data_IF_150437821875
#
_entry.id   IF_150437821875
#
_cell.length_a   1.000
_cell.length_b   1.000
_cell.length_c   1.000
_cell.angle_alpha   90.00
_cell.angle_beta   90.00
_cell.angle_gamma   90.00
#
_symmetry.space_group_name_H-M   'P 1'
#
loop_
_entity.id
_entity.type
_entity.pdbx_description
1 polymer ?
#
# COMPACT_ATOMS: atom_id res chain seq x y z
N UNK A 1 -71.35 -4.88 6.71
CA UNK A 1 -70.36 -4.63 5.65
C UNK A 1 -69.38 -4.07 6.41
N UNK A 2 -67.88 -4.86 6.38
CA UNK A 2 -67.08 -4.49 7.47
C UNK A 2 -65.77 -3.66 6.61
N UNK A 3 -65.88 -2.32 7.03
CA UNK A 3 -64.86 -1.88 6.19
C UNK A 3 -63.20 -1.95 6.95
N UNK A 4 -62.34 -2.79 6.18
CA UNK A 4 -60.93 -3.25 6.72
C UNK A 4 -59.91 -2.20 6.61
N UNK A 5 -59.46 -1.47 7.46
CA UNK A 5 -58.39 -0.51 7.64
C UNK A 5 -57.08 -1.29 6.42
N UNK A 6 -56.48 -0.35 5.97
CA UNK A 6 -55.45 -0.79 5.01
C UNK A 6 -54.02 -0.82 6.04
N UNK A 7 -53.03 -1.39 6.06
CA UNK A 7 -52.17 -1.08 7.02
C UNK A 7 -50.85 0.06 6.21
N UNK A 8 -50.98 0.77 7.57
CA UNK A 8 -49.31 1.72 6.13
C UNK A 8 -48.12 1.23 6.23
N UNK A 9 -47.86 1.62 5.20
CA UNK A 9 -46.55 0.57 5.10
C UNK A 9 -45.20 1.71 5.45
N UNK A 10 -44.01 1.44 6.03
CA UNK A 10 -43.48 1.64 6.82
C UNK A 10 -42.41 2.97 5.32
N UNK A 11 -41.61 3.25 5.64
CA UNK A 11 -41.33 4.02 4.49
C UNK A 11 -39.94 3.64 4.36
N UNK A 12 -39.57 2.60 3.29
CA UNK A 12 -37.96 2.18 3.64
C UNK A 12 -37.28 3.14 3.33
N UNK A 13 -36.20 3.53 4.39
CA UNK A 13 -35.11 4.72 4.41
C UNK A 13 -34.66 4.04 2.99
N UNK A 14 -34.60 5.02 2.01
CA UNK A 14 -33.92 4.92 0.76
C UNK A 14 -32.42 5.14 1.57
N UNK A 15 -31.69 3.84 1.42
CA UNK A 15 -29.84 3.54 1.43
C UNK A 15 -29.48 4.25 0.03
N UNK A 16 -28.41 5.37 0.48
CA UNK A 16 -27.85 6.04 -0.89
C UNK A 16 -27.17 4.72 -1.13
N UNK A 17 -27.04 4.76 -2.83
CA UNK A 17 -26.35 3.66 -3.49
C UNK A 17 -25.08 3.88 -3.56
N UNK A 18 -24.32 5.04 -2.78
CA UNK A 18 -22.85 5.23 -2.85
C UNK A 18 -22.17 4.07 -1.09
N UNK A 19 -21.07 3.52 -1.61
CA UNK A 19 -20.67 2.78 -0.68
C UNK A 19 -20.23 3.37 0.54
N UNK A 20 -20.10 3.55 2.12
CA UNK A 20 -20.23 4.04 3.04
C UNK A 20 -18.93 4.50 3.24
N UNK A 21 -18.65 5.67 3.41
CA UNK A 21 -17.41 6.67 3.74
C UNK A 21 -16.67 6.17 5.05
N UNK A 22 -15.57 6.52 5.38
CA UNK A 22 -14.72 6.32 6.72
C UNK A 22 -15.60 6.44 7.76
N UNK A 23 -16.14 7.66 8.57
CA UNK A 23 -17.43 7.66 8.72
C UNK A 23 -18.71 7.00 9.00
N UNK A 24 -18.97 5.88 8.17
CA UNK A 24 -20.58 5.51 8.24
C UNK A 24 -19.81 3.94 7.85
N UNK A 25 -18.46 3.49 7.86
CA UNK A 25 -18.37 1.98 7.92
C UNK A 25 -17.83 1.72 9.20
N UNK A 26 -18.68 0.88 9.86
CA UNK A 26 -18.68 0.66 11.37
C UNK A 26 -17.65 -0.97 11.15
N UNK A 27 -16.71 -1.02 11.72
CA UNK A 27 -16.37 -2.63 12.54
C UNK A 27 -16.94 -3.41 12.15
N UNK A 28 -16.44 -4.57 10.78
CA UNK A 28 -17.00 -5.53 10.81
C UNK A 28 -15.51 -6.78 10.42
N UNK A 29 -14.89 -6.45 11.66
CA UNK A 29 -13.57 -7.28 11.95
C UNK A 29 -13.57 -8.24 12.68
N UNK A 30 -13.17 -10.15 12.46
CA UNK A 30 -12.84 -10.66 13.67
C UNK A 30 -11.77 -9.91 14.54
N UNK A 31 -11.92 -10.17 15.81
CA UNK A 31 -10.49 -9.81 16.48
C UNK A 31 -9.36 -11.22 16.53
N UNK A 32 -9.82 -12.34 16.29
CA UNK A 32 -8.95 -12.87 15.88
C UNK A 32 -8.34 -13.14 14.53
N UNK A 33 -8.74 -12.25 13.65
CA UNK A 33 -8.30 -12.00 12.16
C UNK A 33 -6.87 -10.68 12.44
N UNK A 34 -7.38 -10.40 13.27
CA UNK A 34 -6.85 -8.75 13.56
C UNK A 34 -5.43 -9.40 14.55
N UNK A 35 -5.43 -10.53 15.59
CA UNK A 35 -4.19 -10.78 16.11
C UNK A 35 -3.42 -11.27 15.42
N UNK A 36 -3.73 -12.10 14.25
CA UNK A 36 -3.26 -13.22 12.68
C UNK A 36 -2.45 -11.65 12.49
N UNK A 37 -3.20 -10.59 11.63
CA UNK A 37 -2.38 -9.46 11.24
C UNK A 37 -1.11 -9.00 12.33
N UNK A 38 -1.47 -8.78 13.52
CA UNK A 38 0.04 -8.57 14.32
C UNK A 38 0.97 -9.25 14.19
N UNK A 39 0.90 -10.49 14.16
CA UNK A 39 1.55 -11.42 14.35
C UNK A 39 2.41 -11.66 13.49
N UNK A 40 1.80 -11.69 12.25
CA UNK A 40 2.10 -11.58 10.71
C UNK A 40 2.94 -10.96 10.31
N UNK A 41 2.51 -9.62 10.73
CA UNK A 41 3.56 -8.57 10.17
C UNK A 41 4.44 -7.80 11.37
N UNK A 42 4.46 -8.57 12.15
CA UNK A 42 5.34 -8.56 13.27
C UNK A 42 5.49 -7.02 14.16
N UNK A 43 4.03 -6.54 14.40
CA UNK A 43 3.74 -5.15 15.02
C UNK A 43 4.27 -5.49 16.43
N UNK A 44 5.05 -4.16 16.86
CA UNK A 44 5.93 -3.99 18.43
C UNK A 44 4.69 -4.12 19.29
N UNK A 45 4.96 -4.44 20.32
CA UNK A 45 4.06 -4.09 21.48
C UNK A 45 3.94 -2.44 21.72
N UNK A 46 4.98 -1.60 21.74
CA UNK A 46 4.62 -0.61 22.11
C UNK A 46 4.37 0.53 20.81
N UNK A 47 4.36 0.00 19.93
CA UNK A 47 2.79 0.57 18.82
C UNK A 47 1.67 1.22 19.51
N UNK A 48 1.41 -0.17 20.54
CA UNK A 48 0.05 0.32 21.28
C UNK A 48 -1.16 0.05 20.10
N UNK A 49 -0.98 -1.31 19.64
CA UNK A 49 -2.09 -1.48 18.10
C UNK A 49 -3.45 -2.12 19.30
N UNK A 50 -4.28 -1.34 18.83
CA UNK A 50 -5.98 -1.42 19.21
C UNK A 50 -7.03 -1.88 18.20
N UNK A 51 -7.20 -2.74 19.01
CA UNK A 51 -9.11 -3.83 17.83
C UNK A 51 -9.88 -2.59 18.71
N UNK A 52 -10.98 -2.05 17.33
CA UNK A 52 -11.70 -1.03 17.75
C UNK A 52 -12.83 -2.11 18.18
N UNK A 53 -13.73 -1.21 19.25
CA UNK A 53 -15.02 -1.41 19.92
C UNK A 53 -16.14 -1.58 18.92
N UNK A 54 -16.64 -2.61 18.87
CA UNK A 54 -18.48 -2.69 17.89
C UNK A 54 -18.87 -1.12 18.00
N UNK A 55 -19.42 -0.96 17.02
CA UNK A 55 -20.04 0.28 16.42
C UNK A 55 -19.24 1.45 15.72
N UNK A 56 -17.75 1.03 16.33
CA UNK A 56 -16.47 2.16 16.22
C UNK A 56 -16.59 1.84 14.41
N UNK A 57 -16.11 3.31 13.77
CA UNK A 57 -16.06 3.82 12.72
C UNK A 57 -14.09 4.11 12.39
N UNK A 58 -14.01 4.28 11.35
CA UNK A 58 -12.59 4.83 11.25
C UNK A 58 -12.15 6.29 11.31
N UNK A 59 -13.30 6.80 11.47
CA UNK A 59 -12.85 8.69 12.66
C UNK A 59 -12.97 8.31 14.09
N UNK A 60 -13.16 7.50 14.36
CA UNK A 60 -13.36 7.02 16.12
C UNK A 60 -12.13 6.83 16.62
N UNK A 61 -10.56 7.23 15.52
CA UNK A 61 -9.42 6.60 16.38
C UNK A 61 -9.13 7.81 17.49
N UNK A 62 -8.75 6.75 18.81
CA UNK A 62 -8.42 7.43 19.86
C UNK A 62 -7.56 9.09 20.07
N UNK A 63 -7.73 10.41 20.82
CA UNK A 63 -6.39 11.03 20.57
C UNK A 63 -5.00 10.74 20.66
N UNK A 64 -4.24 11.01 19.76
CA UNK A 64 -2.53 10.53 19.36
C UNK A 64 -2.64 9.38 18.59
N UNK A 65 -3.88 8.53 17.95
CA UNK A 65 -4.06 7.41 17.19
C UNK A 65 -4.27 7.79 15.85
N UNK A 66 -3.93 6.85 14.67
CA UNK A 66 -4.35 7.05 13.32
C UNK A 66 -5.63 5.43 13.20
N UNK A 67 -6.04 5.40 12.62
CA UNK A 67 -6.92 4.67 11.65
C UNK A 67 -5.77 4.05 10.62
N UNK A 68 -5.81 2.34 10.36
CA UNK A 68 -5.08 1.85 9.13
C UNK A 68 -6.00 0.73 8.57
N UNK A 69 -5.94 0.41 7.47
CA UNK A 69 -7.06 -0.53 7.28
C UNK A 69 -6.24 -2.07 6.89
N UNK A 70 -6.54 -2.97 7.14
CA UNK A 70 -5.69 -4.48 7.28
C UNK A 70 -5.30 -4.57 5.70
N UNK A 71 -6.28 -4.08 4.89
CA UNK A 71 -5.52 -4.60 3.73
C UNK A 71 -4.83 -3.92 2.48
N UNK A 72 -4.37 -2.41 3.67
CA UNK A 72 -2.66 -2.17 3.16
C UNK A 72 -1.66 -3.16 3.08
N UNK A 73 -1.67 -3.75 4.21
CA UNK A 73 -0.63 -5.06 4.51
C UNK A 73 -0.99 -5.90 3.55
N UNK A 74 -2.30 -6.42 3.87
CA UNK A 74 -2.41 -8.07 3.18
C UNK A 74 -2.01 -7.61 1.49
N UNK A 75 -2.94 -6.79 0.81
CA UNK A 75 -2.76 -6.47 -0.63
C UNK A 75 -2.47 -5.37 -1.15
N UNK A 76 -1.90 -4.21 -0.57
CA UNK A 76 -1.31 -3.22 -0.72
C UNK A 76 0.40 -3.14 -0.22
N UNK A 77 0.73 -4.59 0.05
CA UNK A 77 2.18 -4.66 0.44
C UNK A 77 3.20 -3.76 0.84
N UNK A 78 2.04 -3.11 2.11
CA UNK A 78 2.55 -1.84 3.00
C UNK A 78 3.42 -2.43 4.13
N UNK A 79 4.06 -2.10 4.87
CA UNK A 79 5.06 -2.49 5.85
C UNK A 79 4.84 -1.14 6.54
N UNK A 80 5.11 -1.50 8.20
CA UNK A 80 4.85 -0.30 9.15
C UNK A 80 6.60 -0.19 9.05
N UNK A 81 7.15 0.98 9.79
CA UNK A 81 8.20 1.91 8.96
C UNK A 81 8.15 2.66 7.98
N UNK A 82 7.57 3.27 7.87
CA UNK A 82 7.23 3.64 6.39
C UNK A 82 8.48 4.54 5.75
N UNK A 83 8.05 4.03 4.48
CA UNK A 83 9.40 3.79 3.80
C UNK A 83 9.26 5.43 3.47
N UNK A 84 10.99 6.00 2.98
CA UNK A 84 10.50 7.37 2.92
C UNK A 84 9.98 7.63 1.72
N UNK A 85 10.34 7.06 0.18
CA UNK A 85 9.60 7.38 -0.61
C UNK A 85 7.50 7.19 -0.46
N UNK A 86 7.18 6.19 0.49
CA UNK A 86 5.89 6.69 0.83
C UNK A 86 5.58 7.48 1.39
N UNK A 87 5.97 8.11 2.65
CA UNK A 87 6.52 9.44 3.17
C UNK A 87 5.98 10.55 1.72
N UNK A 88 7.30 10.42 1.04
CA UNK A 88 7.05 11.71 0.37
C UNK A 88 5.98 11.92 -0.78
N UNK A 89 5.67 10.82 -1.16
CA UNK A 89 4.03 10.51 -2.07
C UNK A 89 2.77 11.16 -0.75
N UNK A 90 2.93 10.40 0.11
CA UNK A 90 1.31 11.19 0.76
C UNK A 90 1.99 12.53 1.62
N UNK A 91 3.03 13.35 1.86
CA UNK A 91 3.33 14.62 2.49
C UNK A 91 3.51 15.10 1.16
N UNK A 92 3.60 15.32 -0.17
CA UNK A 92 3.94 16.35 -1.42
C UNK A 92 1.91 16.19 -1.63
N UNK A 93 1.51 14.95 -1.76
CA UNK A 93 -0.02 15.19 -1.86
C UNK A 93 -0.50 15.87 -0.69
N UNK A 94 -0.46 16.19 0.69
CA UNK A 94 -0.96 16.28 1.53
C UNK A 94 -2.30 15.46 1.81
N UNK A 95 -2.05 14.42 1.73
CA UNK A 95 -2.71 13.36 2.03
C UNK A 95 -2.54 12.53 3.43
N UNK A 96 -3.59 12.46 4.06
CA UNK A 96 -3.63 11.62 5.31
C UNK A 96 -3.59 9.88 5.03
N UNK A 97 -2.76 9.15 6.21
CA UNK A 97 -3.04 7.84 5.32
C UNK A 97 -4.23 6.74 5.87
N UNK A 98 -4.77 7.41 7.22
CA UNK A 98 -6.24 6.90 6.59
C UNK A 98 -7.64 7.35 5.73
N UNK A 99 -7.21 8.63 5.05
CA UNK A 99 -8.03 8.90 3.63
C UNK A 99 -7.55 8.62 2.48
N UNK A 100 -6.81 7.53 2.42
CA UNK A 100 -6.35 6.16 1.35
C UNK A 100 -7.11 5.50 1.49
N UNK A 101 -7.79 5.21 -0.38
CA UNK A 101 -8.52 3.86 -0.54
C UNK A 101 -7.65 2.65 -0.61
N UNK A 102 -7.64 1.86 -0.20
CA UNK A 102 -7.20 0.28 -0.05
C UNK A 102 -6.54 -0.01 -1.10
N UNK A 103 -7.16 0.36 -2.81
CA UNK A 103 -6.87 0.28 -3.87
C UNK A 103 -5.72 1.51 -4.14
N UNK A 104 -5.28 2.16 -3.24
CA UNK A 104 -4.67 3.22 -3.93
C UNK A 104 -2.63 2.43 -3.59
N UNK A 105 -2.96 1.92 -2.39
CA UNK A 105 -1.48 0.97 -1.52
C UNK A 105 -0.80 0.12 -2.72
N UNK A 106 -1.41 -0.74 -3.66
CA UNK A 106 -0.52 -1.65 -4.44
C UNK A 106 0.28 -0.94 -5.44
N UNK A 107 -0.50 0.24 -6.15
CA UNK A 107 -0.10 1.08 -6.85
C UNK A 107 1.59 1.90 -6.69
N UNK A 108 1.13 2.75 -5.45
CA UNK A 108 2.44 2.87 -4.81
C UNK A 108 3.61 2.14 -4.42
N UNK A 109 3.07 0.76 -3.83
CA UNK A 109 4.23 -0.02 -3.89
C UNK A 109 5.04 -0.56 -5.09
N UNK A 110 3.91 -0.78 -5.43
CA UNK A 110 4.24 -1.85 -7.22
C UNK A 110 5.35 -0.80 -7.81
N UNK A 111 4.96 0.40 -7.79
CA UNK A 111 5.70 1.20 -8.42
C UNK A 111 7.19 1.36 -7.83
N UNK A 112 7.44 1.77 -6.49
CA UNK A 112 8.23 1.18 -6.04
C UNK A 112 9.28 0.29 -6.19
N UNK A 113 8.88 -0.83 -6.16
CA UNK A 113 9.41 -2.15 -6.52
C UNK A 113 9.82 -2.20 -7.48
N UNK A 114 8.84 -1.70 -8.77
CA UNK A 114 9.54 -1.65 -9.91
C UNK A 114 11.18 -0.97 -10.07
N UNK A 115 11.04 0.40 -9.54
CA UNK A 115 12.11 0.91 -9.35
C UNK A 115 13.29 0.50 -8.77
N UNK A 116 13.13 0.01 -7.39
CA UNK A 116 14.30 -0.47 -6.97
C UNK A 116 14.59 -1.65 -7.90
N UNK A 117 14.07 -2.80 -8.13
CA UNK A 117 14.44 -3.59 -9.43
C UNK A 117 15.31 -3.05 -10.81
N UNK A 118 14.80 -2.39 -10.76
CA UNK A 118 15.85 -1.59 -12.44
C UNK A 118 16.56 -0.54 -11.49
N UNK A 119 17.17 -0.92 -9.77
CA UNK A 119 18.07 0.39 -9.73
C UNK A 119 17.91 1.90 -10.10
N UNK A 120 16.45 2.04 -10.00
CA UNK A 120 15.98 3.82 -10.50
C UNK A 120 15.17 4.14 -8.85
N UNK A 121 16.08 5.36 -8.72
CA UNK A 121 15.57 5.34 -6.99
C UNK A 121 14.14 6.13 -7.03
N UNK A 122 13.16 5.12 -6.12
CA UNK A 122 11.89 6.51 -5.30
C UNK A 122 11.86 7.33 -5.48
N UNK A 123 11.21 8.34 -6.24
CA UNK A 123 10.84 9.34 -5.97
C UNK A 123 8.99 10.12 -5.87
N UNK A 124 9.09 11.22 -5.96
CA UNK A 124 7.32 11.83 -5.71
C UNK A 124 6.96 12.20 -7.42
N UNK A 125 8.24 12.47 -7.68
CA UNK A 125 8.56 13.77 -9.05
C UNK A 125 7.89 12.42 -10.44
N UNK A 126 8.75 11.16 -10.27
CA UNK A 126 8.68 10.11 -10.88
C UNK A 126 7.52 9.68 -10.89
N UNK A 127 6.89 8.97 -9.64
CA UNK A 127 5.38 8.71 -9.11
C UNK A 127 4.23 9.38 -9.97
N UNK A 128 4.40 10.65 -9.81
CA UNK A 128 3.82 12.02 -9.81
C UNK A 128 3.36 12.15 -11.89
N UNK A 129 4.05 11.59 -12.46
CA UNK A 129 4.39 11.58 -13.75
C UNK A 129 3.41 10.25 -14.75
N UNK A 130 3.61 9.08 -13.53
CA UNK A 130 2.36 7.93 -13.89
C UNK A 130 1.33 7.87 -13.31
N UNK A 131 1.18 8.71 -12.25
CA UNK A 131 -0.15 8.51 -11.26
C UNK A 131 -0.64 9.83 -10.79
N UNK A 132 -1.74 10.22 -10.63
CA UNK A 132 -2.50 11.64 -9.79
C UNK A 132 -3.80 11.33 -8.83
N UNK A 133 -3.84 12.03 -8.08
CA UNK A 133 -4.45 11.98 -7.21
C UNK A 133 -6.18 12.35 -7.33
N UNK A 134 -7.29 11.24 -6.84
CA UNK A 134 -8.34 10.96 -7.18
C UNK A 134 -9.44 11.01 -6.20
N UNK A 135 -10.54 11.27 -5.92
CA UNK A 135 -11.40 11.52 -4.72
C UNK A 135 -12.53 10.75 -5.21
N UNK A 136 -12.67 9.65 -4.73
CA UNK A 136 -14.24 8.93 -5.27
C UNK A 136 -14.57 7.73 -3.88
N UNK A 137 -15.90 8.25 -3.39
CA UNK A 137 -16.50 7.39 -2.19
C UNK A 137 -15.60 7.65 -0.87
N UNK A 138 -15.45 8.90 -0.79
CA UNK A 138 -14.80 9.23 0.29
C UNK A 138 -13.30 9.30 0.82
N UNK A 139 -13.09 8.34 -0.17
CA UNK A 139 -11.09 8.34 0.03
C UNK A 139 -10.67 9.13 -1.10
N UNK A 140 -9.55 9.15 -0.95
CA UNK A 140 -8.06 9.39 -1.75
C UNK A 140 -7.67 8.24 -2.45
N UNK A 141 -7.38 8.10 -3.73
CA UNK A 141 -6.13 6.71 -4.27
C UNK A 141 -5.59 7.61 -5.25
N UNK A 142 -4.60 6.77 -5.40
CA UNK A 142 -3.55 7.05 -6.95
C UNK A 142 -4.47 6.08 -8.28
N UNK A 143 -4.70 7.12 -9.46
CA UNK A 143 -4.86 6.36 -10.52
C UNK A 143 -4.16 6.66 -11.36
N UNK A 144 -4.13 5.70 -12.56
CA UNK A 144 -2.62 5.98 -13.55
C UNK A 144 -3.55 6.89 -14.62
N UNK A 145 -2.20 7.85 -14.86
CA UNK A 145 -2.30 8.67 -16.14
C UNK A 145 -2.24 8.21 -17.29
N UNK A 146 -3.48 8.02 -18.27
CA UNK A 146 -3.50 7.34 -19.42
C UNK A 146 -3.14 8.26 -20.40
N UNK A 147 -3.48 9.55 -20.24
CA UNK A 147 -2.95 10.57 -21.56
C UNK A 147 -1.66 10.89 -21.61
N UNK A 148 -0.86 11.01 -22.86
CA UNK A 148 0.33 11.76 -22.95
C UNK A 148 1.58 10.87 -22.22
N UNK A 149 1.38 9.82 -21.09
CA UNK A 149 2.07 8.71 -20.37
C UNK A 149 2.27 7.88 -21.04
N UNK A 150 2.80 6.80 -21.22
CA UNK A 150 3.12 5.11 -21.35
C UNK A 150 3.05 4.63 -19.52
N UNK A 151 2.23 3.58 -19.74
CA UNK A 151 2.07 3.52 -18.57
C UNK A 151 3.09 2.16 -17.89
N UNK A 152 3.46 2.31 -16.51
CA UNK A 152 4.26 1.29 -15.98
C UNK A 152 3.94 0.05 -15.36
N UNK A 153 2.35 0.27 -15.19
CA UNK A 153 1.30 -0.84 -14.59
C UNK A 153 0.63 -1.40 -15.75
N UNK A 154 0.05 -2.63 -15.30
CA UNK A 154 -1.08 -2.84 -15.45
C UNK A 154 -1.61 -3.77 -14.60
N UNK A 155 -3.06 -3.83 -14.75
CA UNK A 155 -4.13 -4.70 -14.26
C UNK A 155 -4.22 -4.48 -12.53
N UNK A 156 -4.54 -3.18 -12.31
CA UNK A 156 -4.82 -2.47 -11.34
C UNK A 156 -5.84 -3.38 -9.93
N UNK A 157 -5.92 -3.50 -8.98
CA UNK A 157 -7.22 -4.37 -8.56
C UNK A 157 -8.27 -3.58 -8.19
N UNK A 158 -9.42 -4.32 -9.04
CA UNK A 158 -10.54 -3.33 -9.32
C UNK A 158 -11.31 -3.33 -8.54
N UNK A 159 -11.11 -4.47 -6.95
CA UNK A 159 -11.76 -4.07 -6.04
C UNK A 159 -11.62 -4.78 -5.14
N UNK A 160 -11.95 -4.68 -3.66
CA UNK A 160 -12.15 -4.91 -2.25
C UNK A 160 -13.09 -4.74 -1.62
N UNK A 161 -13.24 -6.34 -0.82
CA UNK A 161 -15.05 -6.05 -0.45
C UNK A 161 -14.61 -6.22 0.85
N UNK A 162 -15.21 -5.23 1.52
CA UNK A 162 -15.31 -4.95 2.97
C UNK A 162 -14.27 -3.96 3.90
N UNK A 163 -13.33 -3.81 3.17
CA UNK A 163 -12.23 -3.15 3.46
C UNK A 163 -12.24 -2.39 3.90
N UNK A 164 -13.10 -1.75 3.90
CA UNK A 164 -13.88 0.03 5.06
C UNK A 164 -13.86 -0.64 6.30
N UNK A 165 -14.30 -1.97 6.37
CA UNK A 165 -14.63 -2.30 7.60
C UNK A 165 -13.72 -3.52 8.62
N UNK A 166 -12.38 -3.34 7.96
CA UNK A 166 -11.23 -3.96 8.63
C UNK A 166 -9.91 -3.03 8.85
N UNK A 167 -10.83 -2.25 9.60
CA UNK A 167 -9.39 -1.20 10.24
C UNK A 167 -9.28 -1.42 11.55
N UNK A 168 -7.78 -1.16 12.43
CA UNK A 168 -7.22 -0.81 13.59
C UNK A 168 -6.96 0.49 13.71
N UNK A 169 -6.78 0.97 15.25
CA UNK A 169 -5.92 2.52 15.67
C UNK A 169 -4.89 1.74 15.88
N UNK A 170 -3.62 2.53 15.94
CA UNK A 170 -2.41 2.40 16.14
C UNK A 170 -1.88 4.18 16.50
N UNK A 171 -0.95 4.17 17.50
CA UNK A 171 -0.05 5.12 18.23
C UNK A 171 0.12 5.94 16.56
N UNK A 172 0.05 7.49 16.92
CA UNK A 172 0.69 8.30 15.32
C UNK A 172 1.84 8.03 15.05
N UNK A 173 2.96 8.20 16.18
CA UNK A 173 3.83 8.26 16.24
C UNK A 173 4.83 7.26 15.68
N UNK A 174 4.15 5.94 15.05
CA UNK A 174 4.25 5.01 14.94
C UNK A 174 4.70 4.76 12.99
N UNK A 175 3.75 5.96 12.31
CA UNK A 175 3.90 6.69 11.51
C UNK A 175 4.56 8.17 11.39
N UNK A 176 5.80 8.26 10.81
CA UNK A 176 6.92 9.29 11.69
C UNK A 176 6.70 10.33 10.41
N UNK A 177 5.49 10.79 10.09
CA UNK A 177 5.09 12.25 9.21
C UNK A 177 3.81 12.88 10.28
N UNK A 178 4.07 14.03 10.02
CA UNK A 178 2.68 14.89 10.49
C UNK A 178 1.72 15.17 8.83
N UNK A 179 0.82 14.67 9.63
CA UNK A 179 -0.31 14.98 8.33
C UNK A 179 -1.65 15.37 8.70
N UNK A 180 -2.17 16.34 7.75
CA UNK A 180 -3.13 17.22 8.12
C UNK A 180 -4.26 15.99 7.78
N UNK A 181 -5.07 16.02 8.62
CA UNK A 181 -6.66 15.59 8.04
C UNK A 181 -7.33 16.00 6.85
N UNK A 182 -7.08 15.94 5.76
CA UNK A 182 -7.78 17.23 4.62
C UNK A 182 -9.25 16.93 4.43
N UNK A 183 -9.84 18.15 4.71
CA UNK A 183 -11.23 18.19 4.71
C UNK A 183 -11.58 18.07 3.02
N UNK A 184 -12.94 18.02 3.48
CA UNK A 184 -13.21 17.99 1.23
C UNK A 184 -12.87 19.21 0.66
N UNK A 185 -13.21 20.60 1.44
CA UNK A 185 -13.48 21.58 0.79
C UNK A 185 -11.86 22.03 0.42
N UNK A 186 -10.78 21.36 0.70
CA UNK A 186 -9.86 21.34 0.26
C UNK A 186 -9.05 20.84 -1.13
N UNK A 187 -10.61 20.03 -1.59
CA UNK A 187 -10.43 19.33 -3.39
C UNK A 187 -9.35 18.39 -3.02
N UNK A 188 -9.16 18.03 -4.43
CA UNK A 188 -8.09 17.16 -5.01
C UNK A 188 -7.01 17.20 -5.02
N UNK A 189 -5.72 17.49 -4.72
CA UNK A 189 -4.29 17.79 -5.19
C UNK A 189 -4.21 18.00 -6.36
N UNK A 190 -4.03 18.71 -6.89
CA UNK A 190 -3.41 18.88 -8.23
C UNK A 190 -1.89 19.45 -8.48
N UNK A 191 -1.21 18.67 -8.85
CA UNK A 191 0.38 18.64 -8.73
C UNK A 191 0.94 18.65 -10.49
N UNK A 192 1.39 19.22 -10.86
CA UNK A 192 2.46 19.37 -12.11
C UNK A 192 2.96 18.34 -12.35
N UNK A 193 2.85 17.77 -13.55
CA UNK A 193 3.82 16.37 -13.61
C UNK A 193 5.50 17.58 -14.66
N UNK A 194 6.80 17.10 -13.92
CA UNK A 194 7.73 17.56 -14.69
C UNK A 194 7.74 17.55 -16.34
N UNK A 195 8.16 18.52 -17.06
CA UNK A 195 8.39 18.77 -18.25
C UNK A 195 9.59 17.89 -18.73
N UNK A 196 9.74 17.36 -19.63
CA UNK A 196 10.61 16.35 -20.38
C UNK A 196 10.98 15.18 -19.77
N UNK A 197 9.99 14.67 -18.88
CA UNK A 197 10.09 13.33 -18.50
C UNK A 197 10.57 11.85 -19.37
N UNK A 198 9.85 12.52 -20.65
CA UNK A 198 9.88 11.44 -21.75
C UNK A 198 11.52 10.98 -22.36
N UNK A 199 11.79 12.14 -22.18
CA UNK A 199 13.46 11.73 -22.58
C UNK A 199 14.21 11.75 -21.35
N UNK A 200 13.88 11.48 -20.34
CA UNK A 200 14.56 10.62 -19.34
C UNK A 200 14.77 9.38 -19.00
N UNK A 201 16.12 8.52 -19.17
CA UNK A 201 16.36 7.46 -18.80
C UNK A 201 15.27 6.34 -18.11
N UNK A 202 15.64 6.81 -17.06
CA UNK A 202 14.31 6.41 -15.63
C UNK A 202 13.42 6.01 -16.63
N UNK A 203 12.34 6.63 -17.38
CA UNK A 203 10.83 6.79 -17.49
C UNK A 203 10.88 5.73 -18.77
N UNK A 204 12.32 5.52 -19.51
CA UNK A 204 11.94 4.53 -21.03
C UNK A 204 12.56 3.39 -19.85
N UNK A 205 13.18 3.32 -18.83
CA UNK A 205 13.74 2.12 -18.22
C UNK A 205 12.06 1.32 -17.91
N UNK A 206 11.19 1.97 -16.91
CA UNK A 206 10.27 1.85 -16.29
C UNK A 206 8.86 1.45 -17.46
N UNK A 207 9.00 2.07 -17.93
CA UNK A 207 8.05 1.98 -19.40
C UNK A 207 8.51 0.64 -20.28
N UNK A 208 9.28 0.26 -20.36
CA UNK A 208 10.43 -0.71 -21.41
C UNK A 208 9.30 -1.99 -20.79
N UNK A 209 8.79 -2.46 -20.27
CA UNK A 209 8.07 -4.03 -19.67
C UNK A 209 7.05 -3.40 -18.38
N UNK A 210 5.74 -3.01 -18.94
CA UNK A 210 4.38 -3.41 -17.96
C UNK A 210 4.23 -4.01 -17.11
N UNK A 211 4.09 -4.24 -16.41
CA UNK A 211 3.88 -5.31 -15.28
C UNK A 211 2.29 -5.32 -14.72
N UNK A 212 2.20 -6.31 -14.02
CA UNK A 212 1.12 -6.47 -13.40
C UNK A 212 1.18 -5.53 -12.02
N UNK A 213 0.63 -5.52 -11.32
CA UNK A 213 -0.09 -5.27 -9.99
C UNK A 213 -0.40 -6.30 -9.16
N UNK A 214 0.88 -6.99 -8.98
CA UNK A 214 0.23 -7.87 -8.09
C UNK A 214 0.61 -8.32 -6.58
N UNK A 215 0.45 -8.84 -5.35
CA UNK A 215 0.85 -9.11 -4.02
C UNK A 215 1.94 -9.98 -4.50
N UNK A 216 3.05 -9.51 -3.62
CA UNK A 216 4.21 -9.76 -4.04
C UNK A 216 4.77 -10.65 -2.69
N UNK A 217 5.46 -11.73 -2.42
CA UNK A 217 6.15 -12.33 -1.55
C UNK A 217 7.35 -11.53 -0.68
N UNK A 218 7.21 -11.78 0.85
CA UNK A 218 7.83 -11.09 1.59
C UNK A 218 9.29 -11.11 0.91
N UNK A 219 9.94 -12.33 0.83
CA UNK A 219 11.37 -12.40 0.12
C UNK A 219 11.47 -11.19 -1.39
N UNK A 220 10.63 -10.88 -2.20
CA UNK A 220 10.59 -10.40 -3.00
C UNK A 220 11.16 -8.87 -2.76
N UNK A 221 9.80 -8.55 -1.41
CA UNK A 221 9.84 -6.69 -1.11
C UNK A 221 11.32 -7.10 0.32
N UNK A 222 11.77 -7.74 0.41
CA UNK A 222 12.98 -7.84 1.35
C UNK A 222 14.11 -7.77 -0.10
N UNK A 223 13.98 -8.35 -0.97
CA UNK A 223 14.94 -8.20 -2.09
C UNK A 223 15.45 -7.01 -2.53
N UNK A 224 14.09 -6.47 -3.06
CA UNK A 224 13.86 -4.96 -3.19
C UNK A 224 14.35 -4.08 -2.26
N UNK A 225 14.57 -4.19 -0.77
CA UNK A 225 15.02 -3.48 0.37
C UNK A 225 13.54 -2.96 0.87
N UNK A 226 12.31 -3.20 0.60
CA UNK A 226 10.75 -2.80 1.10
C UNK A 226 10.30 -3.10 2.37
N UNK A 227 11.48 -4.27 2.66
CA UNK A 227 10.67 -4.92 3.92
C UNK A 227 11.93 -5.78 4.75
N UNK A 228 11.46 -5.35 6.47
CA UNK A 228 12.12 -6.47 7.47
C UNK A 228 12.12 -7.63 7.69
N UNK A 229 10.55 -7.96 7.33
CA UNK A 229 9.99 -8.85 8.05
C UNK A 229 10.12 -10.44 7.64
N UNK A 230 10.99 -10.34 6.76
CA UNK A 230 11.85 -11.92 6.61
C UNK A 230 13.79 -11.84 7.07
N UNK A 231 13.91 -13.00 7.74
CA UNK A 231 15.34 -12.74 7.91
C UNK A 231 15.63 -14.55 7.76
N UNK A 232 16.74 -14.57 6.92
CA UNK A 232 17.40 -15.73 6.63
C UNK A 232 17.84 -16.82 7.70
N UNK A 233 17.63 -17.96 7.49
CA UNK A 233 18.38 -18.84 8.95
C UNK A 233 20.06 -18.81 9.11
N UNK A 234 20.67 -18.61 7.72
CA UNK A 234 21.81 -18.43 7.84
C UNK A 234 21.92 -16.73 7.80
N UNK A 235 22.96 -15.73 8.58
CA UNK A 235 22.71 -14.59 8.47
C UNK A 235 23.69 -13.86 7.50
N UNK A 236 24.29 -14.48 6.33
CA UNK A 236 24.93 -14.20 5.09
C UNK A 236 23.85 -14.45 3.97
N UNK A 237 22.80 -15.05 4.17
CA UNK A 237 21.64 -15.21 3.42
C UNK A 237 20.78 -14.24 2.74
N UNK A 238 20.64 -13.64 1.51
CA UNK A 238 20.07 -12.76 0.70
C UNK A 238 19.09 -13.34 -0.02
N UNK A 239 18.19 -12.66 -0.10
CA UNK A 239 16.62 -13.28 -1.23
C UNK A 239 17.41 -12.85 -2.62
N UNK A 240 17.12 -13.45 -3.34
CA UNK A 240 17.51 -13.20 -4.94
C UNK A 240 16.02 -13.70 -5.76
N UNK A 241 16.08 -13.79 -6.93
CA UNK A 241 15.36 -14.26 -8.24
C UNK A 241 16.54 -15.10 -8.48
N UNK A 242 15.84 -16.72 -8.63
CA UNK A 242 16.32 -18.03 -8.64
C UNK A 242 15.82 -18.48 -10.14
N UNK A 243 16.54 -19.30 -10.95
CA UNK A 243 15.48 -19.97 -12.03
C UNK A 243 16.66 -21.16 -12.41
N UNK A 244 15.89 -22.81 -12.74
CA UNK A 244 16.72 -23.65 -12.94
C UNK A 244 18.38 -23.79 -12.30
N UNK A 245 18.55 -23.43 -10.75
CA UNK A 245 19.32 -23.93 -10.53
C UNK A 245 20.08 -22.83 -10.18
N UNK A 246 20.20 -21.54 -11.14
CA UNK A 246 20.99 -20.77 -11.33
C UNK A 246 20.67 -19.34 -10.52
N UNK A 247 21.10 -18.39 -10.02
CA UNK A 247 20.83 -17.23 -9.31
C UNK A 247 21.13 -15.84 -9.87
N UNK A 248 20.47 -15.09 -9.14
CA UNK A 248 20.98 -13.33 -9.76
C UNK A 248 19.91 -12.72 -11.12
N UNK A 249 19.10 -13.46 -11.28
CA UNK A 249 18.09 -12.87 -12.29
C UNK A 249 17.54 -11.63 -11.59
N UNK A 250 17.23 -10.89 -12.94
CA UNK A 250 16.31 -9.64 -12.55
C UNK A 250 15.38 -9.56 -11.57
N UNK A 251 15.01 -9.03 -10.46
CA UNK A 251 13.91 -8.87 -9.69
C UNK A 251 12.26 -8.76 -10.28
N UNK A 252 12.51 -8.05 -11.47
CA UNK A 252 11.77 -7.69 -12.67
C UNK A 252 10.29 -9.27 -13.30
N UNK A 253 11.60 -10.35 -13.21
CA UNK A 253 11.02 -11.99 -13.34
C UNK A 253 10.16 -11.70 -12.00
N UNK A 254 9.73 -11.28 -10.92
CA UNK A 254 8.77 -11.80 -10.22
C UNK A 254 7.33 -11.36 -10.76
N UNK A 255 6.88 -10.65 -11.53
CA UNK A 255 5.82 -10.07 -12.29
C UNK A 255 5.67 -10.91 -13.54
N UNK A 256 6.77 -12.03 -13.71
CA UNK A 256 6.70 -12.92 -15.00
C UNK A 256 5.93 -13.86 -14.58
N UNK A 257 4.93 -14.66 -14.84
CA UNK A 257 4.48 -15.59 -14.84
C UNK A 257 4.85 -17.09 -15.61
N UNK A 258 5.71 -16.43 -16.66
CA UNK A 258 6.47 -17.45 -17.82
C UNK A 258 7.67 -17.61 -17.56
N UNK A 259 8.45 -16.91 -16.56
CA UNK A 259 9.64 -16.79 -15.82
C UNK A 259 9.94 -18.20 -15.17
N UNK A 260 8.93 -19.11 -14.48
CA UNK A 260 8.95 -19.73 -14.37
C UNK A 260 10.10 -20.09 -13.08
N UNK A 261 10.87 -19.42 -12.51
CA UNK A 261 11.74 -19.08 -11.28
C UNK A 261 11.03 -18.20 -10.27
N UNK A 262 11.81 -18.39 -8.94
CA UNK A 262 11.15 -18.52 -7.74
C UNK A 262 12.08 -17.28 -6.61
N UNK A 263 11.53 -16.64 -5.96
CA UNK A 263 12.37 -15.87 -4.93
C UNK A 263 13.74 -16.94 -4.15
N UNK A 264 14.60 -17.11 -4.27
CA UNK A 264 15.71 -18.58 -3.70
C UNK A 264 16.42 -17.42 -2.56
N UNK A 265 17.39 -18.25 -2.00
CA UNK A 265 18.21 -17.60 -1.16
C UNK A 265 19.70 -17.99 -1.31
N UNK A 266 20.57 -16.91 -1.49
CA UNK A 266 21.89 -17.48 -1.92
C UNK A 266 22.90 -16.58 -0.79
N UNK A 267 24.38 -17.56 -1.00
CA UNK A 267 24.99 -16.65 0.45
C UNK A 267 25.71 -16.16 -0.09
N UNK A 268 25.83 -14.91 0.79
CA UNK A 268 27.42 -13.53 0.44
C UNK A 268 28.00 -14.39 0.60
N UNK A 269 28.88 -13.98 -0.39
CA UNK A 269 30.81 -14.17 -0.41
C UNK A 269 31.22 -13.76 0.89
N UNK A 270 32.51 -14.19 2.05
CA UNK A 270 33.11 -13.70 2.78
C UNK A 270 33.53 -11.83 2.66
N UNK A 271 33.24 -11.45 3.79
CA UNK A 271 33.84 -10.02 3.67
C UNK A 271 32.75 -9.17 3.10
N UNK A 272 31.77 -9.64 2.50
CA UNK A 272 30.87 -8.26 2.45
C UNK A 272 30.17 -8.04 3.71
N UNK A 273 29.47 -6.77 3.72
CA UNK A 273 28.53 -6.53 4.62
C UNK A 273 27.14 -7.74 5.02
N UNK A 274 26.30 -7.45 5.88
CA UNK A 274 25.29 -8.39 5.74
C UNK A 274 23.83 -7.95 5.59
N UNK A 275 23.42 -8.50 4.73
CA UNK A 275 22.17 -7.97 4.05
C UNK A 275 21.43 -6.66 4.80
N UNK A 276 20.99 -7.33 6.11
CA UNK A 276 20.58 -6.80 7.15
C UNK A 276 21.04 -5.00 7.72
N UNK A 277 22.26 -5.09 7.38
CA UNK A 277 23.12 -3.31 7.21
C UNK A 277 22.57 -2.45 6.37
N UNK A 278 22.59 -3.39 5.11
CA UNK A 278 22.32 -2.37 3.65
C UNK A 278 20.70 -1.82 4.01
N UNK A 279 19.88 -2.85 4.74
CA UNK A 279 18.54 -2.62 4.10
C UNK A 279 18.14 -1.41 5.83
N UNK A 280 19.12 -1.56 6.66
CA UNK A 280 19.02 -0.65 7.77
C UNK A 280 18.91 1.33 7.55
N UNK A 281 19.50 1.12 6.48
CA UNK A 281 19.70 2.65 6.21
C UNK A 281 18.47 3.50 4.97
N UNK A 282 17.85 2.31 4.77
CA UNK A 282 16.35 2.84 3.75
C UNK A 282 15.30 2.81 4.44
N UNK A 283 15.19 2.22 5.62
CA UNK A 283 13.87 2.34 6.54
C UNK A 283 13.80 3.07 8.04
N UNK A 284 15.37 3.78 7.89
CA UNK A 284 15.80 4.80 9.13
C UNK A 284 14.70 5.40 9.48
N UNK A 285 13.89 6.14 10.18
CA UNK A 285 13.05 7.54 10.22
C UNK A 285 13.89 8.73 9.42
#
# INVERSE_FOLDING_TARGET
>A
MSTGAKPSTKKRKYKPRHPPGPDQAEINWKEEEFHNLVQNFCFLSDWGVQFPTPNSTALDAPPGYVTLYAHFFREGNFRLLMKKFAREVLTSYGLHISQINALGFPRLTHFEFICRANRVEPTFEKFNVFYFVTYTGDFYSFNSRTSGVDPCSSHPPKSLHDWKQKFFYIRRGVIPIDMHYRAESEGVPCVNVSVDFTEQEWHKVLTRKVTAIIQLEERALVAARMSMLWAPQNPRGFPIYGYQGKAGYSLMNVFDPKAGGAMVVAALPEGRPLWVEQIREFLAP
#
